data_IF_808383452257
#
_entry.id   IF_808383452257
#
_cell.length_a   1.000
_cell.length_b   1.000
_cell.length_c   1.000
_cell.angle_alpha   90.00
_cell.angle_beta   90.00
_cell.angle_gamma   90.00
#
_symmetry.space_group_name_H-M   'P 1'
#
loop_
_entity.id
_entity.type
_entity.pdbx_description
1 polymer ?
#
# COMPACT_ATOMS: atom_id res chain seq x y z
N UNK A 1 0.39 -17.94 -2.52
CA UNK A 1 0.69 -18.42 -3.45
C UNK A 1 0.80 -17.88 -5.09
N UNK A 2 0.30 -16.70 -5.33
CA UNK A 2 0.64 -15.67 -6.26
C UNK A 2 2.20 -15.38 -6.20
N UNK A 3 2.36 -14.80 -5.58
CA UNK A 3 4.30 -14.71 -5.60
C UNK A 3 5.39 -15.50 -5.63
N UNK A 4 4.42 -17.01 -5.49
CA UNK A 4 5.34 -18.14 -5.80
C UNK A 4 5.21 -18.71 -7.37
N UNK A 5 4.10 -18.72 -7.89
CA UNK A 5 4.12 -18.62 -9.18
C UNK A 5 4.28 -17.79 -10.42
N UNK A 6 4.43 -16.28 -10.31
CA UNK A 6 4.95 -15.33 -10.48
C UNK A 6 6.14 -14.95 -11.54
N UNK A 7 7.03 -15.75 -10.67
CA UNK A 7 8.39 -15.62 -11.27
C UNK A 7 8.68 -16.92 -12.54
N UNK A 8 8.00 -18.08 -12.69
CA UNK A 8 7.63 -18.90 -14.02
C UNK A 8 6.69 -18.66 -15.01
N UNK A 9 5.59 -17.78 -14.69
CA UNK A 9 4.71 -17.78 -15.48
C UNK A 9 4.44 -16.34 -16.51
N UNK A 10 4.65 -15.08 -15.42
CA UNK A 10 4.96 -14.05 -15.36
C UNK A 10 5.69 -13.04 -15.73
N UNK A 11 6.80 -13.52 -15.67
CA UNK A 11 8.09 -12.42 -15.41
C UNK A 11 8.74 -11.77 -16.85
N UNK A 12 7.99 -12.58 -17.76
CA UNK A 12 8.82 -12.35 -18.90
C UNK A 12 8.13 -10.92 -19.39
N UNK A 13 6.84 -10.96 -19.33
CA UNK A 13 6.17 -9.63 -19.70
C UNK A 13 5.83 -8.46 -18.86
N UNK A 14 5.55 -9.00 -17.33
CA UNK A 14 5.28 -8.52 -16.28
C UNK A 14 6.56 -8.12 -15.22
N UNK A 15 6.52 -7.15 -14.54
CA UNK A 15 7.41 -7.10 -13.49
C UNK A 15 6.40 -6.66 -11.58
N UNK A 16 6.49 -7.19 -10.90
CA UNK A 16 6.01 -7.34 -9.39
C UNK A 16 6.62 -6.27 -8.86
N UNK A 17 6.09 -5.20 -8.52
CA UNK A 17 6.47 -3.75 -7.67
C UNK A 17 5.76 -3.87 -6.05
N UNK A 18 7.03 -3.83 -5.53
CA UNK A 18 7.03 -4.21 -3.70
C UNK A 18 7.96 -3.40 -3.12
N UNK A 19 8.38 -3.10 -1.73
CA UNK A 19 9.45 -2.15 -1.19
C UNK A 19 10.37 -3.59 -1.08
N UNK A 20 10.19 -5.05 -1.05
CA UNK A 20 10.51 -5.66 -0.82
C UNK A 20 11.68 -5.97 -1.77
N UNK A 21 11.12 -6.20 -3.06
CA UNK A 21 11.68 -6.31 -4.24
C UNK A 21 12.33 -5.09 -5.14
N UNK A 22 12.02 -3.68 -4.81
CA UNK A 22 12.32 -2.65 -5.51
C UNK A 22 12.85 -1.52 -3.98
N UNK A 23 13.66 -1.38 -3.71
CA UNK A 23 14.33 -0.41 -2.87
C UNK A 23 13.63 1.19 -3.13
N UNK A 24 13.58 1.55 -4.39
CA UNK A 24 12.93 2.63 -4.34
C UNK A 24 11.51 3.00 -4.92
N UNK A 25 10.58 1.97 -4.73
CA UNK A 25 8.94 1.80 -4.65
C UNK A 25 8.85 2.08 -3.08
N UNK A 26 8.31 3.08 -3.17
CA UNK A 26 7.57 3.45 -1.75
C UNK A 26 6.14 3.68 -1.74
N UNK A 27 5.34 2.65 -2.18
CA UNK A 27 4.05 2.72 -2.07
C UNK A 27 3.31 1.47 -1.16
N UNK A 28 2.41 1.16 -0.05
CA UNK A 28 2.35 -0.17 0.22
C UNK A 28 1.29 -1.11 -0.31
N UNK A 29 0.83 -0.86 -1.90
CA UNK A 29 0.03 -1.32 -2.92
C UNK A 29 1.37 -2.10 -3.39
N UNK A 30 0.78 -3.51 -3.64
CA UNK A 30 1.50 -4.79 -4.78
C UNK A 30 1.16 -4.49 -6.38
N UNK A 31 1.91 -3.94 -6.93
CA UNK A 31 1.52 -3.67 -8.60
C UNK A 31 1.98 -4.78 -9.32
N UNK A 32 1.38 -5.20 -10.13
CA UNK A 32 1.50 -5.87 -11.06
C UNK A 32 1.79 -4.82 -12.47
N UNK A 33 2.91 -4.85 -12.91
CA UNK A 33 3.28 -3.65 -13.97
C UNK A 33 3.79 -4.59 -15.11
N UNK A 34 2.77 -3.88 -16.48
CA UNK A 34 3.72 -4.75 -17.22
C UNK A 34 4.64 -4.16 -17.80
N UNK A 35 5.52 -4.55 -18.20
CA UNK A 35 7.09 -4.00 -19.06
C UNK A 35 6.87 -3.30 -20.34
N UNK A 36 7.73 -2.64 -20.27
CA UNK A 36 8.25 -1.62 -21.77
C UNK A 36 6.49 -1.15 -22.10
N UNK A 37 6.07 -0.91 -20.71
CA UNK A 37 4.91 0.68 -20.93
C UNK A 37 4.84 1.66 -20.35
N UNK A 38 4.66 2.57 -20.42
CA UNK A 38 4.17 4.01 -19.74
C UNK A 38 2.88 4.81 -19.08
N UNK A 39 3.19 4.81 -17.63
CA UNK A 39 1.50 5.41 -17.54
C UNK A 39 1.97 6.07 -15.92
N UNK A 40 2.20 7.15 -15.86
CA UNK A 40 2.40 8.47 -14.90
C UNK A 40 0.75 8.88 -14.40
N UNK A 41 0.97 8.29 -12.77
CA UNK A 41 -0.56 9.64 -12.69
C UNK A 41 -0.24 10.40 -12.06
N UNK A 42 -0.54 11.91 -11.54
CA UNK A 42 -0.35 13.33 -11.22
C UNK A 42 -0.13 12.92 -9.49
N UNK A 43 -0.64 11.83 -9.12
CA UNK A 43 -0.93 12.08 -7.91
C UNK A 43 1.11 11.01 -7.66
N UNK A 44 1.57 10.22 -8.55
CA UNK A 44 2.95 9.15 -8.58
C UNK A 44 3.75 9.82 -9.19
N UNK A 45 3.70 10.74 -10.01
CA UNK A 45 4.93 11.95 -11.00
C UNK A 45 5.96 11.95 -10.67
N UNK A 46 6.06 12.64 -9.04
CA UNK A 46 7.25 13.05 -7.99
C UNK A 46 8.10 11.65 -7.55
N UNK A 47 7.32 10.33 -7.75
CA UNK A 47 8.15 9.13 -6.94
C UNK A 47 9.26 8.84 -7.68
N UNK A 48 10.24 8.06 -7.28
CA UNK A 48 11.37 7.77 -7.63
C UNK A 48 11.74 6.06 -8.62
N UNK A 49 10.79 5.59 -8.67
CA UNK A 49 10.48 4.30 -9.27
C UNK A 49 9.74 4.42 -10.92
N UNK A 50 10.15 3.40 -11.62
CA UNK A 50 9.25 3.09 -12.79
C UNK A 50 8.09 3.33 -12.51
N UNK A 51 6.96 3.37 -14.14
CA UNK A 51 5.99 3.65 -13.95
C UNK A 51 5.18 2.78 -14.92
N UNK A 52 4.29 1.75 -15.14
CA UNK A 52 4.26 1.38 -15.90
C UNK A 52 2.60 1.20 -16.22
N UNK A 53 1.53 1.02 -17.30
CA UNK A 53 0.85 0.16 -16.82
C UNK A 53 0.14 -1.32 -15.67
N UNK A 54 -0.61 -0.97 -15.04
CA UNK A 54 -0.30 -1.64 -13.99
C UNK A 54 -1.84 -2.46 -13.19
N UNK A 55 -1.83 -3.62 -12.51
CA UNK A 55 -2.92 -3.88 -12.05
C UNK A 55 -2.48 -3.84 -10.17
N UNK A 56 -3.72 -3.03 -9.45
CA UNK A 56 -3.65 -3.17 -8.31
C UNK A 56 -3.52 -4.19 -7.20
N UNK A 57 -2.73 -5.37 -6.62
CA UNK A 57 -2.90 -6.22 -5.87
C UNK A 57 -2.90 -5.83 -4.34
N UNK A 58 -4.22 -5.92 -3.93
CA UNK A 58 -4.89 -5.63 -2.26
C UNK A 58 -4.77 -6.87 -1.70
N UNK A 59 -4.08 -7.16 -0.68
CA UNK A 59 -4.04 -8.01 0.50
C UNK A 59 -5.33 -7.77 0.74
N UNK A 60 -6.07 -9.02 1.65
CA UNK A 60 -7.19 -8.74 2.54
C UNK A 60 -6.70 -9.21 3.96
N UNK A 61 -6.91 -8.69 5.38
CA UNK A 61 -5.60 -8.75 6.59
C UNK A 61 -7.14 -8.64 7.28
N UNK A 62 -7.26 -9.65 8.36
CA UNK A 62 -7.84 -9.43 9.44
C UNK A 62 -8.18 -8.61 10.31
N UNK A 63 -9.16 -7.93 10.79
CA UNK A 63 -9.12 -6.99 11.40
C UNK A 63 -9.22 -7.15 12.87
N UNK A 64 -8.78 -6.29 13.79
CA UNK A 64 -9.22 -6.87 14.91
C UNK A 64 -10.77 -6.76 15.88
N UNK A 65 -10.89 -8.17 16.78
CA UNK A 65 -12.24 -7.52 16.89
C UNK A 65 -12.94 -6.68 17.86
N UNK A 66 -11.76 -6.08 18.92
CA UNK A 66 -12.46 -4.78 19.61
C UNK A 66 -12.07 -3.39 19.11
N UNK A 67 -13.13 -2.52 19.08
CA UNK A 67 -13.46 -1.61 18.30
C UNK A 67 -12.39 -0.46 18.38
N UNK A 68 -11.34 0.08 19.73
CA UNK A 68 -10.04 0.58 20.26
C UNK A 68 -9.00 -0.39 18.71
N UNK A 69 -8.92 -1.60 19.41
CA UNK A 69 -7.63 -2.03 18.52
C UNK A 69 -7.65 -1.95 17.06
N UNK A 70 -9.09 -2.14 16.40
CA UNK A 70 -9.21 -1.74 14.98
C UNK A 70 -8.63 -0.17 14.66
N UNK A 71 -9.37 0.42 15.43
CA UNK A 71 -9.37 2.23 15.10
C UNK A 71 -7.61 1.84 15.56
N UNK A 72 -6.49 1.63 16.19
CA UNK A 72 -5.43 1.63 16.13
C UNK A 72 -4.37 1.19 15.36
N UNK A 73 -5.31 -0.21 14.94
CA UNK A 73 -4.44 -1.21 14.12
C UNK A 73 -4.37 -0.42 12.53
N UNK A 74 -5.80 0.16 12.22
CA UNK A 74 -6.16 1.20 10.88
C UNK A 74 -4.97 2.58 11.24
N UNK A 75 -5.63 2.93 12.11
CA UNK A 75 -4.25 4.59 12.17
C UNK A 75 -2.91 3.77 12.09
N UNK A 76 -2.57 3.13 12.36
CA UNK A 76 -1.14 2.84 12.79
C UNK A 76 -0.48 2.35 10.83
N UNK A 77 -1.52 1.58 10.68
CA UNK A 77 -1.49 1.01 9.06
C UNK A 77 -1.42 2.23 8.36
N UNK A 78 -2.12 3.58 8.16
CA UNK A 78 -2.10 4.59 7.17
C UNK A 78 -0.95 5.45 7.56
N UNK A 79 -0.62 5.41 9.24
CA UNK A 79 0.49 6.14 9.22
C UNK A 79 1.88 5.67 8.65
N UNK A 80 2.18 4.37 9.01
CA UNK A 80 3.38 3.47 8.42
C UNK A 80 3.03 4.00 6.27
N UNK A 81 2.27 3.50 6.31
CA UNK A 81 1.79 4.30 4.98
C UNK A 81 2.34 5.04 4.53
N UNK A 82 1.86 6.62 5.28
CA UNK A 82 2.67 7.85 4.99
C UNK A 82 3.89 7.72 4.94
N UNK A 83 4.67 7.44 6.02
CA UNK A 83 6.00 7.48 6.27
C UNK A 83 6.63 6.87 5.02
N UNK A 84 6.08 5.91 4.72
CA UNK A 84 6.81 5.24 3.64
C UNK A 84 6.15 5.80 2.02
N UNK A 85 5.26 6.43 1.50
CA UNK A 85 4.99 7.26 0.56
C UNK A 85 6.09 8.81 0.84
N UNK A 86 6.06 9.26 1.88
CA UNK A 86 7.21 10.51 2.14
C UNK A 86 8.69 10.19 1.62
N UNK A 87 8.70 8.59 2.39
CA UNK A 87 10.16 8.32 2.02
C UNK A 87 10.81 8.43 0.44
N UNK A 88 9.95 8.45 -0.54
CA UNK A 88 10.24 8.46 -1.73
C UNK A 88 9.94 9.93 -2.17
N UNK A 89 8.78 10.60 -1.59
CA UNK A 89 8.46 11.90 -2.55
C UNK A 89 8.29 12.92 -1.16
N UNK A 90 8.76 14.22 -1.23
CA UNK A 90 7.80 14.94 -0.10
C UNK A 90 6.90 15.76 -0.66
N UNK A 91 6.28 15.75 -1.89
CA UNK A 91 5.18 16.38 -2.19
C UNK A 91 4.25 15.78 -2.54
N UNK A 92 3.63 14.96 -2.00
CA UNK A 92 2.43 14.41 -2.25
C UNK A 92 1.15 15.56 -2.49
N UNK A 93 0.13 14.77 -3.58
CA UNK A 93 -1.19 15.77 -3.36
C UNK A 93 -1.68 15.74 -2.30
N UNK A 94 -2.13 17.37 -2.07
CA UNK A 94 -2.42 18.10 -0.43
C UNK A 94 -4.46 18.58 -0.88
N UNK A 95 -5.21 17.77 -1.00
CA UNK A 95 -6.68 18.45 -0.84
C UNK A 95 -7.12 19.41 -0.09
N UNK A 96 -5.86 20.51 0.68
CA UNK A 96 -6.51 21.47 1.41
C UNK A 96 -5.56 22.61 0.55
N UNK A 97 -6.74 23.66 0.23
CA UNK A 97 -5.97 25.13 -0.36
C UNK A 97 -5.52 25.69 0.52
N UNK A 98 -4.91 27.00 0.00
CA UNK A 98 -4.11 28.41 0.87
C UNK A 98 -3.43 27.75 2.16
N UNK A 99 -3.17 29.05 3.17
CA UNK A 99 -2.51 28.81 4.38
C UNK A 99 -2.13 27.24 4.73
N UNK A 100 -3.48 26.73 5.34
CA UNK A 100 -3.66 25.05 5.61
C UNK A 100 -2.69 24.06 4.93
N UNK A 101 -3.45 24.03 3.27
CA UNK A 101 -2.38 23.09 2.14
C UNK A 101 -0.82 23.91 2.35
N UNK A 102 -0.31 25.15 2.50
CA UNK A 102 1.13 25.29 2.12
C UNK A 102 1.78 24.53 3.33
N UNK A 103 1.30 24.58 4.69
CA UNK A 103 1.59 24.58 5.87
C UNK A 103 1.87 22.70 6.12
N UNK A 104 0.47 21.86 5.49
CA UNK A 104 0.82 20.57 5.19
C UNK A 104 1.90 20.23 4.22
N UNK A 105 1.79 21.13 3.09
CA UNK A 105 3.57 20.73 2.03
C UNK A 105 4.73 20.97 2.66
N UNK A 106 4.83 21.96 3.55
CA UNK A 106 6.30 22.13 4.34
C UNK A 106 6.18 21.20 5.17
N UNK A 107 5.12 20.59 6.40
CA UNK A 107 5.56 19.49 6.92
C UNK A 107 5.62 18.61 6.30
N UNK A 108 5.43 18.16 5.21
CA UNK A 108 5.24 16.96 4.50
C UNK A 108 7.07 16.89 3.69
N UNK A 109 7.47 17.90 3.19
CA UNK A 109 8.65 18.27 2.63
C UNK A 109 9.88 17.83 4.04
N UNK A 110 9.58 18.54 5.30
CA UNK A 110 10.57 18.64 6.31
C UNK A 110 10.41 16.95 6.73
N UNK A 111 9.06 16.24 7.02
CA UNK A 111 9.23 14.81 7.37
C UNK A 111 10.29 14.03 6.04
N UNK A 112 9.99 14.26 4.60
CA UNK A 112 10.52 13.72 3.58
C UNK A 112 12.37 14.31 4.02
N UNK A 113 12.86 15.27 4.32
CA UNK A 113 14.42 15.13 4.59
C UNK A 113 14.46 14.71 5.78
N UNK A 114 13.90 14.56 6.67
CA UNK A 114 14.73 13.95 7.78
C UNK A 114 14.63 12.59 7.63
N UNK A 115 13.54 11.65 6.97
CA UNK A 115 13.75 10.48 6.51
C UNK A 115 15.49 10.21 5.43
N UNK A 116 15.50 11.27 4.57
CA UNK A 116 16.70 10.86 3.91
C UNK A 116 17.83 11.59 4.42
N UNK A 117 17.57 12.31 5.42
CA UNK A 117 18.69 12.17 6.27
C UNK A 117 19.25 11.37 7.62
N UNK A 118 18.61 10.66 7.83
CA UNK A 118 18.64 9.25 8.92
C UNK A 118 18.68 7.78 7.80
N UNK A 119 18.70 8.42 6.51
CA UNK A 119 18.76 6.99 5.59
C UNK A 119 17.59 6.04 5.86
N UNK A 120 16.61 6.30 5.91
CA UNK A 120 15.51 5.66 6.71
C UNK A 120 14.87 4.41 5.46
N UNK A 121 15.08 3.27 5.36
CA UNK A 121 14.97 2.35 3.78
C UNK A 121 13.60 2.40 3.96
N UNK A 122 12.88 2.14 2.60
CA UNK A 122 11.67 1.69 2.40
C UNK A 122 10.96 0.97 2.73
N UNK A 123 12.13 -0.49 2.93
CA UNK A 123 11.95 -1.96 2.88
C UNK A 123 11.28 -1.50 4.71
N UNK A 124 12.37 -0.86 5.50
CA UNK A 124 12.12 -1.19 6.79
C UNK A 124 10.60 -0.60 7.08
N UNK A 125 10.11 0.78 6.62
CA UNK A 125 8.84 0.98 6.68
C UNK A 125 7.78 0.27 6.11
N UNK A 126 8.07 -0.50 5.25
CA UNK A 126 6.56 -1.30 4.39
C UNK A 126 6.95 -2.88 5.65
N UNK A 127 8.14 -3.05 5.91
CA UNK A 127 7.81 -3.87 7.00
C UNK A 127 7.04 -3.68 8.20
N UNK A 128 7.30 -2.59 8.76
CA UNK A 128 6.41 -1.73 9.71
C UNK A 128 4.91 -1.64 10.03
N UNK A 129 4.35 -1.25 8.57
CA UNK A 129 3.26 -1.65 7.59
C UNK A 129 2.77 -2.98 7.64
N UNK A 130 3.25 -3.68 6.77
CA UNK A 130 2.93 -5.10 7.00
C UNK A 130 2.60 -5.90 8.00
N UNK A 131 3.42 -5.39 9.04
CA UNK A 131 3.59 -6.17 10.70
C UNK A 131 2.15 -5.58 11.46
N UNK A 132 1.85 -4.43 11.23
CA UNK A 132 0.48 -3.78 11.58
C UNK A 132 -0.53 -4.24 11.06
N UNK A 133 -0.87 -4.60 9.60
CA UNK A 133 -2.10 -5.05 9.00
C UNK A 133 -2.61 -6.30 9.03
N UNK A 134 -1.11 -6.99 9.47
CA UNK A 134 -1.41 -8.72 8.98
C UNK A 134 -1.27 -9.11 10.75
N UNK A 135 -1.23 -7.84 11.92
CA UNK A 135 -1.31 -8.50 13.43
C UNK A 135 -2.42 -9.28 13.86
N UNK A 136 -3.90 -9.19 13.00
CA UNK A 136 -4.82 -10.03 13.43
C UNK A 136 -4.99 -11.20 12.87
N UNK A 137 -4.52 -11.81 11.53
CA UNK A 137 -4.12 -12.51 10.83
C UNK A 137 -4.48 -14.07 11.75
N UNK A 138 -5.11 -14.49 11.31
CA UNK A 138 -5.58 -16.19 12.19
C UNK A 138 -6.14 -16.08 13.54
N UNK A 139 -6.52 -14.47 13.86
CA UNK A 139 -6.88 -15.19 15.44
C UNK A 139 -8.15 -15.19 15.21
N UNK A 140 -8.86 -15.49 14.31
CA UNK A 140 -10.18 -15.94 13.49
C UNK A 140 -11.40 -14.51 13.73
N UNK A 141 -10.93 -13.46 13.80
CA UNK A 141 -11.56 -11.77 13.52
C UNK A 141 -12.75 -12.14 12.03
N UNK A 142 -13.47 -11.71 12.31
CA UNK A 142 -15.32 -11.57 11.47
C UNK A 142 -14.88 -10.90 10.08
N UNK A 143 -14.11 -9.60 10.20
CA UNK A 143 -13.90 -8.89 8.81
C UNK A 143 -12.37 -8.87 8.55
N UNK A 144 -12.40 -8.88 7.07
CA UNK A 144 -10.91 -8.52 6.59
C UNK A 144 -11.07 -7.06 6.26
N UNK A 145 -10.18 -6.43 5.72
CA UNK A 145 -10.09 -5.43 4.75
C UNK A 145 -8.40 -5.13 4.52
N UNK A 146 -8.42 -4.34 3.19
CA UNK A 146 -7.26 -3.89 2.83
C UNK A 146 -6.19 -2.28 3.95
N UNK A 147 -5.80 -2.88 4.71
CA UNK A 147 -5.13 -1.54 5.07
C UNK A 147 -4.33 -0.52 4.20
N UNK A 148 -4.29 -0.85 2.82
CA UNK A 148 -3.19 -0.07 1.72
C UNK A 148 -4.11 1.39 1.44
N UNK A 149 -5.05 1.75 1.67
CA UNK A 149 -5.72 3.14 1.75
C UNK A 149 -6.79 3.78 2.61
N UNK A 150 -6.48 4.75 2.92
CA UNK A 150 -7.60 5.51 3.59
C UNK A 150 -8.68 5.60 3.91
N UNK A 151 -9.47 4.90 5.22
CA UNK A 151 -10.64 4.27 4.79
C UNK A 151 -10.83 3.16 5.04
N UNK A 152 -9.64 2.19 4.94
CA UNK A 152 -9.83 0.58 5.11
C UNK A 152 -10.85 0.00 6.47
N UNK A 153 -11.39 0.79 7.23
CA UNK A 153 -11.71 0.21 7.87
C UNK A 153 -13.65 0.31 7.80
N UNK A 154 -13.70 0.98 7.13
CA UNK A 154 -15.09 1.54 6.36
C UNK A 154 -15.84 0.93 5.37
N UNK A 155 -14.73 0.30 5.08
CA UNK A 155 -14.75 -1.26 3.66
C UNK A 155 -14.56 -2.65 3.95
N UNK A 156 -14.84 -2.61 5.62
CA UNK A 156 -14.57 -3.79 6.35
C UNK A 156 -15.56 -4.70 5.25
N UNK A 157 -14.82 -6.31 5.04
CA UNK A 157 -15.61 -7.13 4.37
C UNK A 157 -16.18 -8.33 5.71
N UNK A 158 -16.84 -9.08 5.49
CA UNK A 158 -17.36 -10.33 6.41
C UNK A 158 -16.78 -11.15 5.60
N UNK A 159 -16.05 -12.24 6.51
CA UNK A 159 -15.60 -13.68 5.91
C UNK A 159 -16.38 -14.20 5.18
N UNK A 160 -17.53 -14.26 5.71
CA UNK A 160 -18.69 -15.51 5.45
C UNK A 160 -19.11 -14.92 4.18
N UNK A 161 -19.18 -13.47 3.84
CA UNK A 161 -19.55 -13.47 2.25
C UNK A 161 -18.54 -13.19 1.26
N UNK A 162 -17.43 -13.61 1.89
CA UNK A 162 -16.31 -13.40 0.63
C UNK A 162 -15.81 -15.23 0.76
N UNK A 163 -16.13 -16.12 1.30
CA UNK A 163 -15.80 -17.26 1.77
C UNK A 163 -17.22 -18.26 1.54
N UNK A 164 -17.01 -19.65 1.09
CA UNK A 164 -16.15 -20.19 -0.11
C UNK A 164 -15.91 -19.33 -1.20
N UNK A 165 -14.96 -19.14 -1.85
CA UNK A 165 -14.77 -18.67 -3.32
C UNK A 165 -15.25 -19.49 -4.43
N UNK A 166 -16.38 -19.28 -5.00
CA UNK A 166 -17.11 -19.60 -5.98
C UNK A 166 -16.25 -19.80 -7.40
N UNK A 167 -16.22 -20.64 -8.24
CA UNK A 167 -15.36 -20.50 -9.51
C UNK A 167 -16.73 -20.04 -10.46
N UNK A 168 -16.66 -18.85 -11.25
CA UNK A 168 -17.62 -18.25 -12.12
C UNK A 168 -16.77 -18.33 -13.67
N UNK A 169 -17.22 -18.75 -14.88
CA UNK A 169 -16.87 -18.04 -15.85
C UNK A 169 -16.80 -17.01 -16.13
N UNK A 170 -15.51 -16.77 -17.12
CA UNK A 170 -15.15 -15.37 -17.23
C UNK A 170 -14.48 -15.55 -19.00
N UNK A 171 -15.62 -14.38 -19.61
CA UNK A 171 -15.08 -14.52 -20.79
C UNK A 171 -15.21 -16.05 -21.55
N UNK A 172 -16.26 -16.17 -22.57
CA UNK A 172 -16.40 -17.65 -23.39
C UNK A 172 -15.42 -17.28 -24.85
#
# INVERSE_FOLDING_TARGET
>A
KFLQIFPEEMAERYQLMTPELDGDYTCTVTHLQRKHTKFISEVTENLPYEQCIDLDIFPLDEVAEEARAQKKQGRMAVFWGRMLFLCGSGQPVIAADGLVGNLMAAACACVHAVLKLFRVSPRSLYRKFVRTATRYNGCGGEYVTSFEYNGCLKDKIKKKDLFPLEKVPFED
#
